data_IF_034505833165
#
_entry.id   IF_034505833165
#
_cell.length_a   1.000
_cell.length_b   1.000
_cell.length_c   1.000
_cell.angle_alpha   90.00
_cell.angle_beta   90.00
_cell.angle_gamma   90.00
#
_symmetry.space_group_name_H-M   'P 1'
#
loop_
_entity.id
_entity.type
_entity.pdbx_description
1 polymer ?
#
# COMPACT_ATOMS: atom_id res chain seq x y z
N UNK A 1 11.26 -5.21 9.59
CA UNK A 1 10.07 -4.84 8.50
C UNK A 1 10.16 -3.76 7.42
N UNK A 2 9.76 -3.81 6.26
CA UNK A 2 8.91 -2.55 5.20
C UNK A 2 8.29 -1.89 5.79
N UNK A 3 8.18 -0.63 5.66
CA UNK A 3 7.08 0.11 5.51
C UNK A 3 6.80 0.75 4.29
N UNK A 4 5.91 0.06 3.78
CA UNK A 4 5.00 0.92 3.05
C UNK A 4 4.75 2.39 3.13
N UNK A 5 4.59 3.45 1.54
CA UNK A 5 3.55 4.39 1.47
C UNK A 5 2.03 4.00 2.28
N UNK A 6 1.53 5.44 2.50
CA UNK A 6 -0.33 5.22 2.92
C UNK A 6 -0.72 5.96 2.27
N UNK A 7 -1.05 5.56 0.75
CA UNK A 7 -2.13 6.64 -0.75
C UNK A 7 -3.26 6.95 0.29
N UNK A 8 -3.62 6.57 0.62
CA UNK A 8 -5.01 6.64 1.49
C UNK A 8 -5.28 5.85 2.65
N UNK A 9 -6.13 6.56 3.65
CA UNK A 9 -6.39 6.47 5.03
C UNK A 9 -8.18 5.40 4.57
N UNK A 10 -8.05 4.77 3.57
CA UNK A 10 -9.40 4.09 3.74
C UNK A 10 -9.28 2.76 2.61
N UNK A 11 -10.53 2.22 2.01
CA UNK A 11 -10.27 0.69 1.18
C UNK A 11 -10.84 1.66 -0.11
N UNK A 12 -10.39 1.21 -1.44
CA UNK A 12 -10.84 1.25 -2.68
C UNK A 12 -11.64 0.14 -2.81
N UNK A 13 -13.00 0.82 -3.05
CA UNK A 13 -14.29 -0.37 -3.77
C UNK A 13 -14.38 -0.45 -5.23
N UNK A 14 -13.85 -1.67 -5.50
CA UNK A 14 -13.72 -2.43 -6.76
C UNK A 14 -15.10 -3.35 -7.12
N UNK A 15 -15.71 -3.21 -7.96
CA UNK A 15 -16.58 -4.29 -8.89
C UNK A 15 -15.84 -4.72 -9.97
N UNK A 16 -17.22 -5.50 -10.73
CA UNK A 16 -17.01 -6.43 -11.92
C UNK A 16 -15.39 -7.07 -11.64
N UNK A 17 -15.05 -7.63 -10.52
CA UNK A 17 -14.27 -8.74 -10.15
C UNK A 17 -14.45 -10.13 -11.13
N UNK A 18 -13.64 -10.97 -11.60
CA UNK A 18 -14.09 -11.90 -12.33
C UNK A 18 -13.68 -13.01 -11.11
N UNK A 19 -14.54 -13.74 -11.07
CA UNK A 19 -14.32 -15.27 -9.87
C UNK A 19 -13.25 -15.94 -10.56
N UNK A 20 -12.11 -16.47 -10.00
CA UNK A 20 -10.45 -17.33 -10.53
C UNK A 20 -9.34 -16.25 -11.36
N UNK A 21 -9.74 -14.73 -11.41
CA UNK A 21 -9.19 -13.66 -12.11
C UNK A 21 -7.42 -13.33 -11.17
N UNK A 22 -6.87 -13.51 -11.53
CA UNK A 22 -5.60 -13.05 -10.82
C UNK A 22 -5.23 -12.06 -10.86
N UNK A 23 -5.03 -11.46 -9.67
CA UNK A 23 -4.79 -9.77 -9.47
C UNK A 23 -3.55 -9.24 -8.63
N UNK A 24 -2.94 -8.52 -8.93
CA UNK A 24 -1.95 -7.95 -8.49
C UNK A 24 -2.14 -6.79 -7.60
N UNK A 25 -2.25 -6.99 -6.12
CA UNK A 25 -2.12 -6.57 -4.79
C UNK A 25 -0.24 -5.36 -4.74
N UNK A 26 -1.07 -3.75 -4.76
CA UNK A 26 0.56 -3.23 -4.49
C UNK A 26 0.45 -2.92 -2.83
N UNK A 27 1.45 -3.38 -2.83
CA UNK A 27 1.75 -4.11 -1.37
C UNK A 27 3.00 -2.59 -1.01
N UNK A 28 3.43 -1.72 -1.66
CA UNK A 28 4.53 -0.81 -1.67
C UNK A 28 3.38 0.85 -1.70
N UNK A 29 2.28 0.98 -2.05
CA UNK A 29 1.59 2.37 -1.86
C UNK A 29 1.89 3.44 -3.15
N UNK A 30 2.94 2.99 -3.74
CA UNK A 30 3.25 3.91 -4.73
C UNK A 30 2.74 3.64 -6.29
N UNK A 31 1.96 2.72 -6.20
CA UNK A 31 1.09 2.35 -7.23
C UNK A 31 0.15 3.85 -8.21
N UNK A 32 -0.02 4.43 -8.54
CA UNK A 32 -1.11 5.12 -9.53
C UNK A 32 -2.34 4.82 -10.06
N UNK A 33 -2.77 3.06 -10.34
CA UNK A 33 -3.46 2.47 -10.31
C UNK A 33 -4.19 1.69 -9.14
N UNK A 34 -4.08 2.41 -8.15
CA UNK A 34 -4.44 1.69 -6.80
C UNK A 34 -5.48 1.06 -6.45
N UNK A 35 -5.86 -0.17 -6.19
CA UNK A 35 -5.07 -1.01 -5.00
C UNK A 35 -4.26 -1.53 -5.94
N UNK A 36 -4.47 -1.60 -7.12
CA UNK A 36 -3.33 -2.93 -8.18
C UNK A 36 -1.79 -2.28 -8.32
N UNK A 37 -1.42 -3.28 -8.36
CA UNK A 37 0.23 -2.93 -9.12
C UNK A 37 0.39 -2.57 -10.17
N UNK A 38 1.04 -1.10 -10.65
CA UNK A 38 1.40 -0.79 -11.79
C UNK A 38 3.05 -1.45 -12.35
N UNK A 39 3.55 -1.15 -11.29
CA UNK A 39 5.43 -1.41 -11.43
C UNK A 39 6.30 -0.55 -10.84
N UNK A 40 5.17 0.40 -10.18
CA UNK A 40 5.91 1.65 -9.67
C UNK A 40 6.85 1.47 -7.96
N UNK A 41 6.96 0.19 -7.69
CA UNK A 41 7.59 -0.72 -6.81
C UNK A 41 9.32 -0.88 -7.15
N UNK A 42 9.39 -0.82 -8.65
CA UNK A 42 10.74 -1.06 -9.30
C UNK A 42 11.64 0.15 -8.79
N UNK A 43 12.69 -0.40 -7.77
CA UNK A 43 13.46 0.28 -7.17
C UNK A 43 13.11 0.35 -5.68
N UNK A 44 12.34 -0.51 -4.82
CA UNK A 44 12.16 -0.73 -3.35
C UNK A 44 12.42 -2.35 -3.24
N UNK A 45 12.53 -2.35 -2.08
CA UNK A 45 12.50 -4.17 -1.86
C UNK A 45 10.86 -4.94 -1.82
N UNK A 46 9.78 -3.88 -2.08
CA UNK A 46 8.60 -4.32 -2.29
C UNK A 46 8.36 -5.23 -3.35
N UNK A 47 7.13 -6.24 -3.29
CA UNK A 47 6.75 -6.49 -4.46
C UNK A 47 5.30 -7.19 -4.40
N UNK A 48 4.67 -6.89 -5.67
CA UNK A 48 3.17 -6.84 -5.48
C UNK A 48 3.04 -8.49 -5.00
N UNK A 49 1.45 -8.53 -4.41
CA UNK A 49 0.69 -9.67 -3.60
C UNK A 49 0.01 -10.54 -5.23
N UNK A 50 0.18 -11.73 -5.06
CA UNK A 50 -0.97 -12.83 -5.91
C UNK A 50 -1.92 -12.56 -5.09
N UNK A 51 -2.85 -12.64 -6.19
CA UNK A 51 -4.61 -12.40 -5.09
C UNK A 51 -5.51 -12.96 -6.46
N UNK A 52 -6.09 -14.03 -5.86
CA UNK A 52 -6.95 -14.76 -6.77
C UNK A 52 -8.20 -14.41 -6.21
N UNK A 53 -8.98 -13.87 -7.03
CA UNK A 53 -10.68 -13.17 -6.52
C UNK A 53 -11.01 -14.97 -6.36
N UNK A 54 -12.08 -14.75 -5.04
CA UNK A 54 -12.82 -16.05 -4.84
C UNK A 54 -13.76 -16.38 -5.62
N UNK A 55 -14.16 -17.44 -5.57
CA UNK A 55 -15.53 -18.33 -6.73
C UNK A 55 -16.64 -17.64 -5.76
N UNK A 56 -16.81 -17.19 -5.49
CA UNK A 56 -17.90 -16.47 -4.40
C UNK A 56 -18.57 -15.24 -5.43
N UNK A 57 -20.26 -15.23 -5.68
CA UNK A 57 -20.66 -13.67 -6.63
C UNK A 57 -20.86 -13.09 -5.42
N UNK A 58 -19.79 -11.62 -5.91
CA UNK A 58 -19.92 -10.66 -4.81
C UNK A 58 -19.42 -9.14 -5.72
N UNK A 59 -20.98 -8.55 -5.63
CA UNK A 59 -20.58 -7.55 -6.41
C UNK A 59 -19.56 -6.07 -6.13
N UNK A 60 -18.95 -6.13 -5.20
CA UNK A 60 -18.13 -5.55 -4.65
C UNK A 60 -16.93 -5.89 -3.54
N UNK A 61 -15.84 -5.29 -4.15
CA UNK A 61 -14.61 -5.65 -2.80
C UNK A 61 -14.15 -4.74 -2.31
N UNK A 62 -13.75 -4.31 -1.17
CA UNK A 62 -13.35 -3.42 -0.50
C UNK A 62 -11.86 -4.17 -0.05
N UNK A 63 -10.66 -2.92 -1.44
CA UNK A 63 -9.57 -3.84 -0.95
C UNK A 63 -8.72 -2.56 -0.26
N UNK A 64 -7.78 -3.32 0.11
CA UNK A 64 -7.27 -2.30 1.45
C UNK A 64 -6.56 -1.29 0.46
N UNK A 65 -6.40 -0.20 0.49
CA UNK A 65 -5.43 0.96 0.26
C UNK A 65 -4.44 1.53 1.28
N UNK A 66 -4.52 1.54 2.48
CA UNK A 66 -3.34 1.82 3.52
C UNK A 66 -2.49 0.97 3.26
N UNK A 67 -2.23 -0.15 3.05
CA UNK A 67 -1.37 -1.65 2.94
C UNK A 67 -0.74 -1.52 4.20
N UNK A 68 -1.55 -1.47 5.76
CA UNK A 68 -1.36 -1.84 6.89
C UNK A 68 -2.47 -2.98 7.13
N UNK A 69 -3.17 -3.53 6.37
CA UNK A 69 -4.28 -4.87 6.84
C UNK A 69 -3.41 -5.97 7.12
N UNK A 70 -4.15 -6.73 7.94
CA UNK A 70 -4.08 -7.80 8.26
C UNK A 70 -4.45 -8.92 8.10
N UNK A 71 -5.35 -8.93 6.71
CA UNK A 71 -6.01 -9.93 5.78
C UNK A 71 -5.80 -9.06 4.44
N UNK A 72 -4.40 -9.30 3.86
CA UNK A 72 -4.15 -8.78 2.68
C UNK A 72 -5.05 -9.68 1.29
N UNK A 73 -5.65 -9.18 0.64
CA UNK A 73 -5.75 -7.52 -0.02
C UNK A 73 -6.87 -6.85 0.81
N UNK A 74 -7.90 -7.97 1.01
CA UNK A 74 -8.72 -6.92 1.52
C UNK A 74 -8.99 -6.01 3.19
N UNK A 75 -9.70 -5.01 2.94
CA UNK A 75 -9.50 -3.79 3.99
C UNK A 75 -10.32 -4.52 5.43
N UNK A 76 -9.66 -4.57 6.53
CA UNK A 76 -9.49 -5.13 7.53
C UNK A 76 -10.18 -3.84 8.42
N UNK A 77 -10.51 -2.41 8.11
CA UNK A 77 -10.88 -1.27 8.98
C UNK A 77 -9.22 -1.31 9.64
N UNK A 78 -7.93 -1.63 9.72
CA UNK A 78 -6.70 -1.29 10.13
C UNK A 78 -6.37 0.72 10.18
N UNK A 79 -7.37 1.10 8.36
CA UNK A 79 -6.64 2.62 8.68
C UNK A 79 -6.65 3.23 9.56
N UNK A 80 -8.40 3.15 10.31
CA UNK A 80 -9.04 3.72 10.92
C UNK A 80 -8.13 4.45 12.29
N UNK A 81 -7.33 3.46 12.87
CA UNK A 81 -6.48 4.06 13.77
C UNK A 81 -4.86 4.41 13.11
N UNK A 82 -4.59 4.77 11.95
CA UNK A 82 -3.52 4.94 11.57
C UNK A 82 -3.14 6.24 11.31
N UNK A 83 -3.73 6.96 10.91
CA UNK A 83 -3.21 8.32 11.01
C UNK A 83 -1.92 8.68 11.74
N UNK A 84 -1.97 8.67 13.36
CA UNK A 84 -1.22 8.92 14.37
C UNK A 84 -0.32 8.03 14.70
N UNK A 85 -0.27 6.46 13.96
CA UNK A 85 0.54 5.99 14.11
C UNK A 85 1.55 5.76 13.01
N UNK A 86 1.43 6.38 11.96
CA UNK A 86 1.95 6.90 10.95
C UNK A 86 2.88 8.24 10.85
N UNK A 87 2.06 9.22 11.49
CA UNK A 87 3.15 10.26 11.85
C UNK A 87 3.98 10.25 12.71
N UNK A 88 3.80 9.35 13.50
CA UNK A 88 5.05 8.94 14.66
C UNK A 88 5.56 8.20 13.81
N UNK A 89 5.67 7.55 12.89
CA UNK A 89 6.31 6.47 12.68
C UNK A 89 7.39 7.61 11.42
N UNK A 90 6.62 8.36 11.06
CA UNK A 90 7.70 9.11 10.40
C UNK A 90 8.63 10.17 10.78
N UNK A 91 7.70 10.38 11.98
CA UNK A 91 8.72 11.75 12.48
C UNK A 91 10.05 10.61 13.82
N UNK A 92 9.97 9.63 14.28
CA UNK A 92 11.09 8.68 14.58
C UNK A 92 11.41 8.04 13.89
N UNK A 93 11.54 8.50 12.53
CA UNK A 93 12.88 7.63 11.56
C UNK A 93 14.04 7.53 11.66
N UNK A 94 15.32 7.01 11.37
CA UNK A 94 16.69 7.44 12.13
C UNK A 94 17.06 8.18 10.83
N UNK A 95 15.86 7.63 9.86
CA UNK A 95 16.83 8.01 8.28
C UNK A 95 16.04 9.73 8.09
N UNK A 96 15.42 10.38 8.91
CA UNK A 96 14.75 11.43 9.07
C UNK A 96 15.08 12.82 8.21
N UNK A 97 16.50 12.98 8.84
CA UNK A 97 17.31 13.71 8.56
C UNK A 97 17.37 13.55 6.62
N UNK A 98 17.60 12.45 6.42
CA UNK A 98 17.74 12.56 4.32
C UNK A 98 16.39 12.22 4.07
N UNK A 99 14.90 12.41 4.51
CA UNK A 99 13.87 12.84 3.78
C UNK A 99 13.84 13.86 2.90
N UNK A 100 14.86 14.92 3.22
CA UNK A 100 15.00 15.98 2.31
C UNK A 100 15.95 15.96 1.32
N UNK A 101 16.87 15.04 1.19
CA UNK A 101 17.76 14.63 0.15
C UNK A 101 17.96 13.23 -0.17
N UNK A 102 16.69 12.76 -0.50
CA UNK A 102 16.59 11.41 -0.78
C UNK A 102 17.06 10.77 -1.89
N UNK A 103 17.86 11.48 -2.65
CA UNK A 103 18.53 11.06 -4.18
C UNK A 103 17.77 10.48 -5.02
N UNK A 104 17.94 9.35 -5.64
CA UNK A 104 16.96 8.58 -6.70
C UNK A 104 16.04 8.16 -5.68
N UNK A 105 16.13 7.52 -4.31
CA UNK A 105 15.45 6.37 -3.18
C UNK A 105 13.76 6.87 -3.79
N UNK A 106 13.21 6.39 -4.20
CA UNK A 106 11.38 6.46 -4.19
C UNK A 106 10.51 6.33 -3.02
N UNK A 107 11.32 6.02 -1.65
CA UNK A 107 10.24 5.82 -0.48
C UNK A 107 11.56 5.16 0.71
N UNK A 108 11.32 6.17 1.45
CA UNK A 108 11.85 5.54 2.55
C UNK A 108 11.39 4.08 3.60
N UNK A 109 12.21 3.02 3.14
CA UNK A 109 11.47 1.86 3.34
C UNK A 109 11.78 1.28 5.18
N UNK A 110 11.74 2.42 5.43
CA UNK A 110 12.04 2.56 7.43
C UNK A 110 10.55 2.94 7.64
N UNK A 111 10.06 4.06 7.21
CA UNK A 111 8.58 4.86 7.61
C UNK A 111 7.64 4.68 6.60
N UNK A 112 8.10 4.80 5.75
CA UNK A 112 6.47 4.72 4.22
C UNK A 112 7.10 6.25 3.98
N UNK A 113 7.97 7.02 3.92
CA UNK A 113 7.81 8.65 3.65
C UNK A 113 8.21 8.45 2.19
N UNK A 114 7.36 9.26 1.46
CA UNK A 114 7.46 9.50 0.05
C UNK A 114 7.69 10.99 0.04
N UNK A 115 9.05 11.47 -0.95
CA UNK A 115 9.49 12.72 -0.79
C UNK A 115 8.46 13.25 -1.93
N UNK A 116 7.83 14.69 -2.12
CA UNK A 116 7.69 15.45 -2.83
C UNK A 116 8.00 15.86 -4.33
N UNK A 117 7.57 14.72 -5.50
CA UNK A 117 8.52 14.67 -6.85
C UNK A 117 7.84 15.87 -7.96
#
# INVERSE_FOLDING_TARGET
MLKPHVPTYGPCSIRDLKPGELKLWCTCGLSKNQPWCDGSHKGTSFRPLKWTVPERNQTVYLICACKYTKCPPICDATHIGLTNTIQKQIENCPLRQEHCNIGDKKLCQQCGFVPDW
#
